data_IF_711311371171
#
_entry.id   IF_711311371171
#
_cell.length_a   1.000
_cell.length_b   1.000
_cell.length_c   1.000
_cell.angle_alpha   90.00
_cell.angle_beta   90.00
_cell.angle_gamma   90.00
#
_symmetry.space_group_name_H-M   'P 1'
#
loop_
_entity.id
_entity.type
_entity.pdbx_description
1 polymer ?
#
# COMPACT_ATOMS: atom_id res chain seq x y z
N UNK A 1 18.23 8.94 4.16
CA UNK A 1 17.83 7.51 3.77
C UNK A 1 16.33 7.54 3.94
N UNK A 2 15.70 6.85 3.76
CA UNK A 2 14.17 6.39 3.83
C UNK A 2 14.39 5.44 5.16
N UNK A 3 13.65 5.25 6.66
CA UNK A 3 13.94 5.14 7.31
C UNK A 3 13.30 3.84 7.90
N UNK A 4 11.95 3.70 6.81
CA UNK A 4 10.98 3.35 7.64
C UNK A 4 10.67 1.32 7.98
N UNK A 5 11.94 0.84 7.53
CA UNK A 5 12.17 -0.75 7.93
C UNK A 5 12.88 -0.98 9.43
N UNK A 6 13.88 0.36 9.36
CA UNK A 6 14.57 0.35 10.45
C UNK A 6 13.87 1.11 11.67
N UNK A 7 12.99 1.68 11.80
CA UNK A 7 12.40 2.28 13.25
C UNK A 7 10.75 1.50 13.25
N UNK A 8 10.73 0.42 13.12
CA UNK A 8 9.71 -1.01 13.39
C UNK A 8 8.23 0.02 13.15
N UNK A 9 8.37 0.85 12.29
CA UNK A 9 7.39 1.69 11.55
C UNK A 9 6.15 0.96 10.69
N UNK A 10 6.23 -0.41 10.06
CA UNK A 10 5.47 -1.14 9.62
C UNK A 10 5.36 -2.06 10.40
N UNK A 11 3.90 -2.79 9.83
CA UNK A 11 3.42 -3.69 10.99
C UNK A 11 4.62 -5.41 10.70
N UNK A 12 4.48 -6.02 11.58
CA UNK A 12 5.65 -7.54 11.33
C UNK A 12 5.13 -8.39 10.52
N UNK A 13 3.63 -8.54 10.32
CA UNK A 13 2.70 -9.29 9.54
C UNK A 13 1.91 -8.68 7.64
N UNK A 14 2.89 -7.64 7.57
CA UNK A 14 2.74 -6.70 6.42
C UNK A 14 3.51 -7.66 5.47
N UNK A 15 2.76 -8.41 4.53
CA UNK A 15 3.86 -8.90 3.32
C UNK A 15 4.20 -8.48 2.14
N UNK A 16 3.44 -7.35 1.79
CA UNK A 16 3.08 -6.61 1.00
C UNK A 16 4.21 -5.38 1.11
N UNK A 17 4.68 -5.11 -0.45
CA UNK A 17 5.43 -3.95 -0.75
C UNK A 17 7.12 -3.76 0.41
N UNK A 18 7.25 -5.46 0.49
CA UNK A 18 8.61 -5.42 1.51
C UNK A 18 10.29 -6.29 1.12
N UNK A 19 10.49 -6.50 1.15
CA UNK A 19 11.73 -6.70 1.06
C UNK A 19 12.09 -7.81 1.50
N UNK A 20 12.29 -9.51 0.73
CA UNK A 20 11.97 -10.39 0.62
C UNK A 20 10.85 -10.99 1.77
N UNK A 21 9.88 -10.44 1.71
CA UNK A 21 8.55 -10.81 1.36
C UNK A 21 7.54 -11.18 -0.10
N UNK A 22 6.31 -12.26 0.47
CA UNK A 22 5.73 -12.03 -0.98
C UNK A 22 4.18 -12.53 -0.54
N UNK A 23 3.22 -12.50 -1.88
CA UNK A 23 2.17 -13.27 -1.29
C UNK A 23 1.77 -14.49 -1.22
N UNK A 24 2.66 -15.35 -1.44
CA UNK A 24 2.74 -16.70 -0.93
C UNK A 24 3.44 -16.91 0.26
N UNK A 25 4.46 -16.21 1.17
CA UNK A 25 4.85 -16.44 2.22
C UNK A 25 3.72 -16.14 3.10
N UNK A 26 3.13 -14.71 2.76
CA UNK A 26 1.73 -14.19 3.42
C UNK A 26 0.65 -15.39 3.58
N UNK A 27 0.29 -16.33 2.58
CA UNK A 27 -0.31 -17.34 2.56
C UNK A 27 -0.19 -18.43 3.34
N UNK A 28 1.03 -18.67 2.76
CA UNK A 28 1.73 -20.55 3.77
C UNK A 28 1.50 -20.06 5.18
N UNK A 29 2.36 -18.78 5.59
CA UNK A 29 2.12 -17.74 6.73
C UNK A 29 0.38 -18.32 7.57
N UNK A 30 -0.62 -17.43 6.56
CA UNK A 30 -2.16 -17.92 7.37
C UNK A 30 -2.46 -19.70 7.45
N UNK A 31 -1.85 -19.86 6.44
CA UNK A 31 -2.35 -21.71 6.19
C UNK A 31 -2.02 -22.53 7.56
N UNK A 32 -0.70 -22.24 7.50
CA UNK A 32 0.59 -22.68 8.87
C UNK A 32 -0.45 -22.23 10.30
N UNK A 33 -0.98 -21.20 10.66
CA UNK A 33 -1.78 -20.58 11.73
C UNK A 33 -2.66 -21.71 11.78
N UNK A 34 -4.11 -21.59 10.47
CA UNK A 34 -4.84 -21.89 10.14
C UNK A 34 -5.37 -23.52 10.97
N UNK A 35 -3.98 -24.21 10.19
CA UNK A 35 -3.77 -25.96 10.60
C UNK A 35 -3.61 -26.20 11.63
N UNK A 36 -2.61 -25.39 12.25
CA UNK A 36 -1.75 -25.47 13.72
C UNK A 36 -3.48 -25.24 14.93
N UNK A 37 -4.41 -24.26 14.44
CA UNK A 37 -5.86 -24.49 15.13
C UNK A 37 -7.03 -25.34 15.16
N UNK A 38 -6.94 -25.92 14.12
CA UNK A 38 -7.79 -27.09 13.50
C UNK A 38 -7.28 -28.65 13.87
N UNK A 39 -6.03 -28.58 13.74
CA UNK A 39 -5.49 -29.80 14.74
C UNK A 39 -5.62 -29.60 16.22
N UNK A 40 -5.99 -28.89 16.70
CA UNK A 40 -5.98 -28.37 18.32
C UNK A 40 -7.75 -28.75 18.33
N UNK A 41 -8.51 -28.88 17.61
CA UNK A 41 -9.75 -29.09 17.82
C UNK A 41 -10.32 -27.56 17.66
N UNK A 42 -9.89 -26.79 17.19
CA UNK A 42 -10.12 -25.19 17.78
C UNK A 42 -11.10 -24.90 15.74
N UNK A 43 -11.88 -24.14 15.80
CA UNK A 43 -12.95 -23.30 14.96
C UNK A 43 -11.80 -21.98 14.76
N UNK A 44 -11.89 -22.28 13.32
CA UNK A 44 -11.44 -20.35 12.82
C UNK A 44 -11.86 -19.54 11.97
N UNK A 45 -12.19 -18.88 11.82
CA UNK A 45 -12.79 -17.79 11.02
C UNK A 45 -11.90 -16.58 10.32
N UNK A 46 -12.39 -16.27 8.91
CA UNK A 46 -11.28 -15.37 8.66
C UNK A 46 -12.04 -14.33 7.79
N UNK A 47 -11.33 -13.04 8.14
CA UNK A 47 -12.41 -11.45 7.62
C UNK A 47 -11.57 -11.05 6.30
N UNK A 48 -11.83 -11.13 5.27
CA UNK A 48 -11.27 -10.07 3.96
C UNK A 48 -11.55 -9.22 3.88
N UNK A 49 -10.68 -8.01 3.84
CA UNK A 49 -11.39 -6.62 3.89
C UNK A 49 -10.82 -6.01 2.60
N UNK A 50 -11.22 -5.69 1.45
CA UNK A 50 -10.69 -4.89 -0.10
C UNK A 50 -11.28 -3.68 0.21
N UNK A 51 -9.83 -2.31 -0.15
CA UNK A 51 -10.60 -1.15 -0.59
C UNK A 51 -10.29 -0.84 -2.09
N UNK A 52 -11.57 -0.70 -2.86
CA UNK A 52 -11.93 -0.28 -4.10
C UNK A 52 -10.95 0.93 -4.01
N UNK A 53 -10.71 1.25 -5.23
CA UNK A 53 -9.40 2.24 -5.91
C UNK A 53 -8.47 2.73 -4.70
N UNK A 54 -8.04 1.72 -3.79
CA UNK A 54 -7.19 2.23 -2.54
C UNK A 54 -6.49 3.23 -2.88
N UNK A 55 -5.49 3.44 -4.09
CA UNK A 55 -4.83 4.42 -4.00
C UNK A 55 -5.46 5.92 -4.40
N UNK A 56 -6.74 5.85 -5.51
CA UNK A 56 -7.33 6.83 -5.57
C UNK A 56 -8.34 7.75 -4.19
N UNK A 57 -9.03 6.51 -3.14
CA UNK A 57 -8.78 6.79 -2.12
C UNK A 57 -8.44 7.11 -1.50
N UNK A 58 -7.07 7.43 -1.05
CA UNK A 58 -5.89 8.10 -0.29
C UNK A 58 -6.28 9.38 -0.22
N UNK A 59 -6.56 9.75 0.92
CA UNK A 59 -6.30 11.40 1.77
C UNK A 59 -5.24 11.73 1.67
N UNK A 60 -5.09 12.54 0.48
CA UNK A 60 -3.54 13.33 0.34
C UNK A 60 -2.97 13.77 1.36
N UNK A 61 -3.87 14.82 2.46
CA UNK A 61 -2.76 15.38 3.45
C UNK A 61 -2.96 14.57 4.34
N UNK A 62 -3.79 13.82 4.77
CA UNK A 62 -3.23 12.39 5.63
C UNK A 62 -2.10 11.56 5.38
N UNK A 63 -1.78 11.43 4.25
CA UNK A 63 -0.69 10.59 3.60
C UNK A 63 0.56 10.97 3.95
N UNK A 64 0.53 13.10 3.73
CA UNK A 64 1.69 14.11 3.52
C UNK A 64 1.72 14.10 5.09
N UNK A 65 1.13 13.62 6.39
CA UNK A 65 1.31 13.50 7.60
C UNK A 65 1.75 12.58 7.86
N UNK A 66 1.53 11.71 7.52
CA UNK A 66 1.84 10.40 7.99
C UNK A 66 3.57 10.18 7.55
N UNK A 67 4.01 10.66 6.24
CA UNK A 67 4.93 10.67 5.58
C UNK A 67 6.07 11.53 6.73
N UNK A 68 5.58 12.59 6.85
CA UNK A 68 6.87 13.37 7.69
C UNK A 68 6.59 12.72 9.28
N UNK A 69 5.87 11.95 9.83
CA UNK A 69 6.08 11.11 10.90
C UNK A 69 6.55 10.31 11.03
N UNK A 70 6.84 9.83 9.61
CA UNK A 70 8.31 8.14 9.74
C UNK A 70 9.58 9.10 8.91
N UNK A 71 9.58 10.37 8.91
CA UNK A 71 11.00 11.29 9.22
C UNK A 71 10.87 11.58 7.74
N UNK A 72 9.95 11.61 6.65
CA UNK A 72 10.27 12.25 5.22
C UNK A 72 9.66 13.33 5.17
N UNK A 73 10.77 14.66 5.48
CA UNK A 73 10.67 15.91 5.53
C UNK A 73 11.65 16.65 4.49
N UNK A 74 11.22 17.71 4.20
CA UNK A 74 12.54 18.89 3.53
C UNK A 74 11.53 18.67 1.90
N UNK A 75 12.82 19.21 1.19
CA UNK A 75 12.37 18.83 0.14
C UNK A 75 12.06 17.47 -1.30
N UNK A 76 12.08 16.50 -0.52
CA UNK A 76 11.36 15.10 -1.11
C UNK A 76 9.76 15.42 -0.18
N UNK A 77 9.59 15.85 0.74
CA UNK A 77 8.36 15.48 1.75
C UNK A 77 7.18 16.47 0.18
N UNK A 78 8.16 17.54 -0.17
CA UNK A 78 7.56 18.78 -1.22
C UNK A 78 7.32 18.27 -2.39
N UNK A 79 8.20 17.59 -3.12
CA UNK A 79 8.12 17.04 -4.17
C UNK A 79 7.27 15.86 -4.31
N UNK A 80 6.86 15.31 -3.08
CA UNK A 80 6.07 14.15 -3.02
C UNK A 80 4.83 15.03 -2.93
N UNK A 81 4.29 15.86 -2.20
CA UNK A 81 3.06 16.63 -2.19
C UNK A 81 3.09 17.69 -3.40
N UNK A 82 4.05 18.23 -3.94
CA UNK A 82 3.30 18.32 -5.81
C UNK A 82 3.13 17.23 -6.89
N UNK A 83 4.17 16.05 -6.98
CA UNK A 83 3.38 15.22 -6.94
C UNK A 83 1.92 14.14 -7.03
N UNK A 84 1.74 14.28 -5.79
CA UNK A 84 0.08 13.86 -5.29
C UNK A 84 -1.01 15.05 -5.72
N UNK A 85 -0.62 16.27 -6.16
CA UNK A 85 -2.04 17.54 -6.38
C UNK A 85 -1.85 17.50 -7.85
N UNK A 86 -3.31 17.53 -8.09
CA UNK A 86 -3.58 18.45 -9.33
C UNK A 86 -2.90 17.69 -11.04
N UNK A 87 -2.56 16.35 -10.19
CA UNK A 87 -2.22 15.25 -11.49
C UNK A 87 -3.10 15.14 -12.40
N UNK A 88 -2.92 14.80 -13.75
CA UNK A 88 -3.92 14.39 -15.00
C UNK A 88 -2.65 13.66 -15.34
N UNK A 89 -3.84 12.63 -15.90
CA UNK A 89 -3.39 11.43 -17.04
C UNK A 89 -3.74 11.40 -18.22
N UNK A 90 -2.54 11.20 -19.51
CA UNK A 90 -3.20 11.10 -20.29
C UNK A 90 -2.68 10.17 -21.15
N UNK A 91 -3.57 9.30 -21.66
CA UNK A 91 -4.01 8.20 -22.52
C UNK A 91 -3.68 8.55 -23.84
N UNK A 92 -3.09 8.33 -24.81
CA UNK A 92 -2.85 8.32 -26.21
C UNK A 92 -3.31 6.95 -26.77
N UNK A 93 -4.29 6.53 -27.84
CA UNK A 93 -4.21 5.60 -28.33
C UNK A 93 -4.73 6.12 -29.85
N UNK A 94 -3.59 5.31 -30.85
CA UNK A 94 -3.24 5.96 -31.98
C UNK A 94 -3.16 7.86 -32.60
N UNK A 95 -4.19 7.92 -33.32
CA UNK A 95 -4.20 9.73 -33.37
C UNK A 95 -5.12 10.43 -32.01
N UNK A 96 -5.73 9.98 -31.46
CA UNK A 96 -6.32 10.41 -30.34
C UNK A 96 -5.50 10.25 -28.84
N UNK A 97 -5.41 11.75 -28.61
CA UNK A 97 -5.43 12.18 -27.11
C UNK A 97 -6.26 11.78 -25.69
N UNK A 98 -6.87 11.24 -25.12
CA UNK A 98 -7.69 11.13 -23.78
C UNK A 98 -6.94 11.63 -22.80
N UNK A 99 -7.36 13.03 -22.36
CA UNK A 99 -7.03 13.15 -21.04
C UNK A 99 -7.67 12.70 -19.95
N UNK A 100 -7.43 11.72 -19.12
CA UNK A 100 -7.99 11.50 -17.91
C UNK A 100 -7.87 12.00 -16.77
N UNK A 101 -9.19 12.62 -15.92
CA UNK A 101 -9.10 13.52 -14.64
C UNK A 101 -8.62 12.23 -13.86
N UNK A 102 -7.66 11.43 -13.09
CA UNK A 102 -7.48 10.17 -12.85
C UNK A 102 -8.38 9.47 -12.61
N UNK A 103 -8.17 8.46 -13.09
CA UNK A 103 -8.35 6.95 -12.29
C UNK A 103 -8.11 5.75 -13.21
N UNK A 104 -7.00 5.53 -13.08
CA UNK A 104 -6.14 4.01 -12.48
C UNK A 104 -4.63 3.89 -12.44
N UNK A 105 -3.93 3.54 -11.68
CA UNK A 105 -2.77 3.16 -11.63
C UNK A 105 -3.24 1.98 -10.83
N UNK A 106 -3.14 0.63 -11.56
CA UNK A 106 -2.47 -0.30 -10.86
C UNK A 106 -1.02 -1.27 -12.03
#
# INVERSE_FOLDING_TARGET
GINAETNNSLADKQFGFRKNSSCNLQLLHCKNIWTTYLDQGKAVDAIYIYFCKAFDTVVHDKLLLKLNSYGISGPLHKWIAAFLSNRQQKVKIETRCLILNQLTVV
#
